data_IF_487380759587
#
_entry.id   IF_487380759587
#
_cell.length_a   1.000
_cell.length_b   1.000
_cell.length_c   1.000
_cell.angle_alpha   90.00
_cell.angle_beta   90.00
_cell.angle_gamma   90.00
#
_symmetry.space_group_name_H-M   'P 1'
#
loop_
_entity.id
_entity.type
_entity.pdbx_description
1 polymer ?
#
# COMPACT_ATOMS: atom_id res chain seq x y z
N UNK A 1 -28.21 -0.57 7.97
CA UNK A 1 -27.05 -0.32 8.87
C UNK A 1 -26.35 1.41 7.97
N UNK A 2 -25.74 2.07 8.34
CA UNK A 2 -24.93 2.92 8.09
C UNK A 2 -24.20 2.65 6.95
N UNK A 3 -24.02 3.11 5.52
CA UNK A 3 -23.23 3.38 4.85
C UNK A 3 -21.92 3.73 5.03
N UNK A 4 -20.77 3.64 5.26
CA UNK A 4 -19.71 3.89 5.67
C UNK A 4 -18.46 3.85 4.17
N UNK A 5 -17.92 4.78 3.95
CA UNK A 5 -16.45 4.66 3.42
C UNK A 5 -15.06 3.97 3.84
N UNK A 6 -14.63 3.45 3.39
CA UNK A 6 -13.72 2.77 4.39
C UNK A 6 -12.40 2.52 3.17
N UNK A 7 -10.99 2.85 3.95
CA UNK A 7 -9.94 2.69 3.07
C UNK A 7 -9.26 1.56 3.48
N UNK A 8 -8.52 0.28 3.03
CA UNK A 8 -8.15 -0.81 3.21
C UNK A 8 -6.34 -0.33 3.00
N UNK A 9 -5.79 -0.57 3.70
CA UNK A 9 -4.08 -0.22 3.55
C UNK A 9 -3.74 -1.57 3.35
N UNK A 10 -2.74 -1.44 2.65
CA UNK A 10 -1.70 -2.85 2.10
C UNK A 10 -0.79 -2.55 1.50
N UNK A 11 -0.15 -2.36 2.00
CA UNK A 11 1.72 -2.05 1.75
C UNK A 11 2.00 -2.73 0.43
N UNK A 12 1.87 -4.16 0.27
CA UNK A 12 2.09 -4.83 -0.64
C UNK A 12 1.17 -6.28 -1.02
N UNK A 13 0.91 -6.27 -2.35
CA UNK A 13 0.51 -7.80 -2.34
C UNK A 13 1.33 -8.96 -3.21
N UNK A 14 1.69 -10.39 -2.98
CA UNK A 14 2.05 -11.65 -3.51
C UNK A 14 1.17 -11.50 -4.97
N UNK A 15 1.52 -11.33 -6.10
CA UNK A 15 0.38 -11.34 -7.46
C UNK A 15 -0.19 -12.84 -7.45
N UNK A 16 0.68 -14.25 -6.68
CA UNK A 16 0.24 -15.25 -7.32
C UNK A 16 0.15 -16.01 -5.81
N UNK A 17 0.50 -16.15 -4.99
CA UNK A 17 0.01 -16.83 -3.72
C UNK A 17 0.59 -16.04 -2.43
N UNK A 18 -0.18 -15.55 -1.94
CA UNK A 18 0.25 -14.93 -0.24
C UNK A 18 -1.34 -14.69 0.28
N UNK A 19 -1.42 -15.53 1.46
CA UNK A 19 -2.97 -15.48 2.23
C UNK A 19 -2.91 -13.52 2.21
N UNK A 20 -2.26 -12.42 2.21
CA UNK A 20 -2.71 -11.01 2.25
C UNK A 20 -3.19 -10.84 1.23
N UNK A 21 -2.88 -11.39 -0.01
CA UNK A 21 -3.74 -11.04 -1.22
C UNK A 21 -4.95 -11.63 -1.56
N UNK A 22 -5.28 -12.72 -0.91
CA UNK A 22 -6.44 -13.28 -0.94
C UNK A 22 -7.06 -12.37 0.31
N UNK A 23 -7.04 -12.83 1.73
CA UNK A 23 -7.36 -11.65 2.88
C UNK A 23 -8.46 -10.25 2.63
N UNK A 24 -6.92 -9.56 2.06
CA UNK A 24 -7.82 -8.15 1.58
C UNK A 24 -8.73 -8.15 0.21
N UNK A 25 -9.24 -9.30 -0.66
CA UNK A 25 -9.57 -9.31 -1.82
C UNK A 25 -11.07 -9.71 -0.89
N UNK A 26 -11.37 -10.93 -0.26
CA UNK A 26 -12.26 -11.59 0.59
C UNK A 26 -12.79 -10.39 1.62
N UNK A 27 -12.00 -9.73 2.77
CA UNK A 27 -12.73 -8.30 3.20
C UNK A 27 -13.05 -6.99 2.50
N UNK A 28 -12.62 -7.11 1.75
CA UNK A 28 -13.18 -6.08 0.80
C UNK A 28 -14.21 -6.49 0.20
N UNK A 29 -14.04 -7.73 -0.58
CA UNK A 29 -16.08 -7.94 -0.98
C UNK A 29 -16.77 -8.30 -0.03
N UNK A 30 -16.97 -8.64 1.49
CA UNK A 30 -17.72 -8.89 2.23
C UNK A 30 -17.62 -7.49 2.90
N UNK A 31 -17.05 -6.24 2.94
CA UNK A 31 -17.15 -5.14 2.90
C UNK A 31 -18.11 -4.56 2.27
N UNK A 32 -18.22 -4.52 1.04
CA UNK A 32 -18.62 -4.21 -0.42
C UNK A 32 -20.06 -5.19 0.20
N UNK A 33 -20.43 -6.05 -0.08
CA UNK A 33 -21.78 -7.06 0.25
C UNK A 33 -22.35 -6.21 1.12
N UNK A 34 -22.22 -5.35 2.35
CA UNK A 34 -22.52 -5.31 3.43
C UNK A 34 -23.08 -4.04 3.52
N UNK A 35 -22.82 -3.68 2.23
CA UNK A 35 -23.59 -2.12 1.28
C UNK A 35 -22.66 -0.68 1.87
N UNK A 36 -21.24 -1.17 2.23
CA UNK A 36 -19.83 -0.45 1.95
C UNK A 36 -19.35 0.08 1.02
N UNK A 37 -18.55 1.15 1.12
CA UNK A 37 -17.95 1.70 -0.01
C UNK A 37 -16.53 1.42 0.57
N UNK A 38 -15.89 0.51 -0.33
CA UNK A 38 -14.71 0.07 -0.27
C UNK A 38 -13.59 0.60 -1.11
N UNK A 39 -12.15 1.03 -0.64
CA UNK A 39 -11.16 1.87 -1.59
C UNK A 39 -9.73 0.57 -0.80
N UNK A 40 -9.18 0.02 -1.58
CA UNK A 40 -7.47 -0.40 -1.29
C UNK A 40 -6.94 0.13 -1.59
N UNK A 41 -5.96 0.71 -0.94
CA UNK A 41 -5.03 1.45 -1.36
C UNK A 41 -3.64 0.56 -0.69
N UNK A 42 -2.56 0.28 -2.09
CA UNK A 42 -1.83 -0.62 -2.33
C UNK A 42 -0.69 0.17 -2.85
N UNK A 43 0.78 -0.54 -2.33
CA UNK A 43 1.75 -0.26 -2.81
C UNK A 43 1.81 -1.69 -3.76
N UNK A 44 3.23 -1.53 -4.68
CA UNK A 44 3.80 -2.41 -4.89
C UNK A 44 4.59 -3.97 -4.45
N UNK A 45 4.18 -5.24 -4.81
CA UNK A 45 3.38 -5.43 -6.10
C UNK A 45 1.93 -5.25 -5.33
N UNK A 46 0.85 -4.82 -6.91
CA UNK A 46 -0.43 -4.64 -6.65
C UNK A 46 -1.03 -5.63 -5.84
N UNK A 47 -2.34 -5.48 -5.71
CA UNK A 47 -3.33 -6.65 -5.10
C UNK A 47 -4.09 -6.93 -6.51
N UNK A 48 -4.27 -8.18 -6.82
CA UNK A 48 -5.07 -8.92 -7.44
C UNK A 48 -6.51 -8.35 -6.88
N UNK A 49 -7.86 -7.59 -7.19
CA UNK A 49 -8.97 -7.07 -6.76
C UNK A 49 -10.09 -8.06 -7.96
N UNK A 50 -11.15 -8.28 -6.98
CA UNK A 50 -12.34 -8.38 -7.89
C UNK A 50 -12.79 -6.89 -8.84
N UNK A 51 -13.27 -7.11 -9.74
CA UNK A 51 -13.83 -5.91 -10.55
C UNK A 51 -14.32 -4.67 -9.56
N UNK A 52 -15.56 -5.06 -8.60
CA UNK A 52 -16.34 -3.73 -7.88
C UNK A 52 -15.28 -3.32 -7.37
N UNK A 53 -14.12 -3.66 -6.06
CA UNK A 53 -13.37 -3.04 -5.55
C UNK A 53 -12.16 -1.90 -5.84
N UNK A 54 -12.19 -1.14 -5.73
CA UNK A 54 -11.72 0.02 -6.48
C UNK A 54 -10.08 0.01 -5.61
N UNK A 55 -9.22 0.09 -6.34
CA UNK A 55 -7.70 -0.26 -6.17
C UNK A 55 -7.00 1.23 -6.34
N UNK A 56 -6.61 2.14 -5.20
CA UNK A 56 -5.76 3.19 -5.23
C UNK A 56 -3.85 2.33 -5.42
N UNK A 57 -3.69 2.71 -6.07
CA UNK A 57 -2.39 2.51 -6.51
C UNK A 57 -1.42 3.43 -6.29
N UNK A 58 -0.71 3.29 -4.18
CA UNK A 58 0.41 3.91 -4.46
C UNK A 58 1.64 4.24 -5.05
N UNK A 59 2.39 4.88 -5.91
CA UNK A 59 3.60 4.72 -6.59
C UNK A 59 4.97 4.39 -5.51
N UNK A 60 5.75 2.81 -5.53
CA UNK A 60 6.74 2.71 -4.49
C UNK A 60 7.56 2.08 -5.84
N UNK A 61 8.97 1.80 -5.36
CA UNK A 61 9.72 0.87 -6.08
C UNK A 61 9.27 -0.42 -6.00
N UNK A 62 9.38 -0.98 -6.67
CA UNK A 62 9.15 -2.79 -6.63
C UNK A 62 10.03 -3.53 -6.41
N UNK A 63 10.87 -3.33 -5.22
CA UNK A 63 12.42 -4.07 -5.28
C UNK A 63 12.01 -5.07 -4.23
N UNK A 64 10.86 -5.90 -3.86
CA UNK A 64 10.58 -6.91 -2.80
C UNK A 64 11.32 -8.29 -3.69
N UNK A 65 11.19 -8.53 -5.10
CA UNK A 65 11.37 -9.74 -5.56
C UNK A 65 13.00 -9.55 -6.46
N UNK A 66 13.51 -8.47 -6.01
CA UNK A 66 14.62 -7.90 -6.71
C UNK A 66 15.95 -8.26 -5.60
N UNK A 67 17.13 -9.34 -5.83
CA UNK A 67 18.22 -9.49 -5.20
C UNK A 67 19.33 -9.01 -5.58
N UNK A 68 19.60 -8.62 -6.56
CA UNK A 68 20.46 -8.04 -8.04
C UNK A 68 20.61 -6.19 -7.62
N UNK A 69 21.72 -6.00 -6.93
CA UNK A 69 22.15 -4.58 -7.03
C UNK A 69 21.57 -4.12 -8.38
N UNK A 70 22.17 -4.44 -9.21
CA UNK A 70 22.08 -4.01 -11.06
C UNK A 70 20.60 -4.18 -11.19
N UNK A 71 19.94 -4.81 -10.92
CA UNK A 71 18.19 -5.01 -11.49
C UNK A 71 17.15 -3.91 -10.54
N UNK A 72 18.00 -3.90 -8.75
CA UNK A 72 17.50 -2.64 -8.03
C UNK A 72 17.89 -1.31 -8.73
N UNK A 73 19.23 -0.99 -9.02
CA UNK A 73 19.56 -0.07 -9.79
C UNK A 73 18.74 0.42 -11.49
N UNK A 74 18.47 -0.15 -12.28
CA UNK A 74 17.63 -0.56 -13.18
C UNK A 74 16.48 0.26 -12.39
N UNK A 75 15.51 -0.42 -12.39
CA UNK A 75 14.41 -0.28 -11.63
C UNK A 75 14.19 1.51 -10.63
N UNK A 76 15.00 1.60 -10.32
CA UNK A 76 15.66 3.10 -9.57
C UNK A 76 15.56 3.76 -10.59
N UNK A 77 16.43 3.61 -11.79
CA UNK A 77 16.83 4.59 -13.00
C UNK A 77 15.46 4.84 -14.00
N UNK A 78 14.87 3.75 -14.43
CA UNK A 78 13.60 3.41 -14.89
C UNK A 78 12.38 4.30 -14.19
N UNK A 79 12.30 5.00 -12.96
CA UNK A 79 11.28 5.62 -12.64
C UNK A 79 11.19 6.52 -13.07
N UNK A 80 10.29 7.20 -13.60
CA UNK A 80 10.35 8.53 -14.36
C UNK A 80 9.93 9.97 -12.99
N UNK A 81 9.28 9.28 -12.70
CA UNK A 81 9.24 10.97 -11.47
C UNK A 81 9.86 10.02 -9.88
N UNK A 82 10.57 10.19 -9.86
CA UNK A 82 11.53 10.22 -8.23
C UNK A 82 11.45 11.00 -8.17
N UNK A 83 10.89 10.77 -6.21
CA UNK A 83 10.74 11.18 -5.31
C UNK A 83 12.01 11.17 -4.54
N UNK A 84 12.05 12.26 -3.61
CA UNK A 84 12.98 11.88 -2.33
C UNK A 84 13.27 10.74 -1.55
N UNK A 85 11.66 10.11 -1.39
CA UNK A 85 11.47 8.58 -0.66
C UNK A 85 12.22 7.41 -1.06
N UNK A 86 11.88 7.70 -2.74
CA UNK A 86 12.05 6.75 -3.61
C UNK A 86 13.87 6.63 -3.80
N UNK A 87 14.66 7.98 -3.38
CA UNK A 87 16.35 8.04 -2.90
C UNK A 87 16.28 6.95 -1.60
N UNK A 88 15.40 7.14 -0.45
CA UNK A 88 15.74 6.90 0.48
C UNK A 88 15.20 5.25 0.74
N UNK A 89 14.36 4.61 -0.03
CA UNK A 89 14.07 3.46 -0.18
C UNK A 89 15.07 2.82 -0.95
N UNK A 90 15.39 3.59 -2.20
CA UNK A 90 16.50 2.56 -2.64
C UNK A 90 17.72 2.22 -1.98
N UNK A 91 18.50 3.54 -1.43
CA UNK A 91 19.73 3.51 -0.16
C UNK A 91 19.53 2.35 0.49
N UNK A 92 18.51 2.23 1.16
CA UNK A 92 18.53 1.40 2.54
C UNK A 92 18.11 0.30 2.45
N UNK A 93 17.73 -0.53 0.80
CA UNK A 93 18.31 -1.47 0.49
C UNK A 93 19.29 -2.06 -0.05
N UNK A 94 20.53 -1.55 -0.04
CA UNK A 94 22.02 -1.46 0.08
C UNK A 94 22.21 -1.83 1.15
N UNK A 95 21.61 -1.60 2.54
CA UNK A 95 22.35 -1.48 3.51
C UNK A 95 21.65 -2.43 4.78
N UNK A 96 20.58 -3.65 3.61
CA UNK A 96 19.99 -4.58 4.20
C UNK A 96 18.44 -4.57 4.74
N UNK A 97 18.41 -3.30 4.50
CA UNK A 97 16.59 -2.62 5.37
C UNK A 97 15.48 -3.11 4.79
N UNK A 98 14.52 -3.24 5.05
CA UNK A 98 13.38 -3.14 4.32
C UNK A 98 12.11 -1.91 4.50
N UNK A 99 12.68 -1.00 3.49
CA UNK A 99 12.02 0.02 3.72
C UNK A 99 10.40 0.71 3.32
N UNK A 100 10.26 -1.02 2.23
CA UNK A 100 8.92 -0.74 1.81
C UNK A 100 7.70 -0.26 3.19
N UNK A 101 7.60 -0.98 4.27
CA UNK A 101 5.95 -0.38 4.71
C UNK A 101 6.60 0.85 5.29
N UNK A 102 7.48 1.19 5.56
CA UNK A 102 8.06 3.04 6.16
C UNK A 102 7.77 3.79 4.55
N UNK A 103 7.99 3.33 3.60
CA UNK A 103 7.60 4.55 2.42
C UNK A 103 6.36 4.44 1.96
N UNK A 104 5.79 2.98 2.10
CA UNK A 104 4.28 2.93 1.74
C UNK A 104 3.61 3.44 3.30
N UNK A 105 3.73 3.35 4.27
CA UNK A 105 3.03 4.83 5.54
C UNK A 105 3.32 6.02 5.12
N UNK A 106 4.24 6.57 4.68
CA UNK A 106 4.32 7.99 4.67
C UNK A 106 3.34 8.24 3.23
N UNK A 107 3.79 7.27 1.87
CA UNK A 107 2.76 7.65 1.26
C UNK A 107 1.71 7.94 1.45
N UNK A 108 0.52 6.49 2.25
CA UNK A 108 -0.25 6.42 2.56
C UNK A 108 -0.76 7.79 3.79
N UNK A 109 -0.08 8.06 4.38
CA UNK A 109 -0.50 8.78 4.89
C UNK A 109 -0.45 10.57 4.35
N UNK A 110 0.16 11.10 3.32
CA UNK A 110 0.20 11.43 2.67
C UNK A 110 -1.12 11.54 1.57
N UNK A 111 -1.63 10.73 1.04
CA UNK A 111 -2.70 10.50 0.41
C UNK A 111 -4.22 11.07 1.19
N UNK A 112 -4.13 10.26 2.59
CA UNK A 112 -5.60 10.50 3.23
C UNK A 112 -5.22 12.17 3.65
N UNK A 113 -4.14 12.91 3.93
CA UNK A 113 -4.30 14.00 3.70
C UNK A 113 -4.95 15.23 2.98
N UNK A 114 -4.79 14.65 1.61
CA UNK A 114 -5.54 15.14 1.09
C UNK A 114 -7.06 14.59 0.78
N UNK A 115 -7.05 13.06 0.83
CA UNK A 115 -8.60 12.74 0.95
C UNK A 115 -9.28 12.26 1.56
N UNK A 116 -10.12 13.02 2.66
CA UNK A 116 -10.48 12.85 4.54
C UNK A 116 -11.79 12.24 4.14
N UNK A 117 -12.46 11.84 3.09
CA UNK A 117 -13.67 11.61 3.05
C UNK A 117 -13.92 9.88 3.78
N UNK A 118 -12.91 9.35 4.55
CA UNK A 118 -13.36 7.98 5.16
C UNK A 118 -13.74 7.96 6.10
N UNK A 119 -14.37 7.54 6.20
CA UNK A 119 -15.06 7.05 7.60
C UNK A 119 -14.07 5.75 8.65
N UNK A 120 -13.87 4.91 7.79
CA UNK A 120 -13.09 4.63 8.79
C UNK A 120 -11.46 3.59 7.54
N UNK A 121 -10.33 3.60 8.34
CA UNK A 121 -8.77 2.85 8.22
C UNK A 121 -8.52 1.66 8.88
N UNK A 122 -8.75 0.60 7.52
CA UNK A 122 -8.24 -1.22 8.27
C UNK A 122 -6.58 -0.90 7.77
N UNK A 123 -5.99 -1.02 8.42
CA UNK A 123 -4.81 -1.29 8.34
C UNK A 123 -4.57 -2.79 7.89
N UNK A 124 -3.94 -3.24 6.66
CA UNK A 124 -3.60 -4.61 6.54
C UNK A 124 -1.90 -5.01 6.93
N UNK A 125 -1.33 -5.47 7.94
CA UNK A 125 -0.19 -5.69 8.70
C UNK A 125 0.60 -4.77 7.44
N UNK A 126 0.66 -3.46 7.73
CA UNK A 126 1.83 -2.41 6.98
C UNK A 126 2.76 -2.34 8.29
N UNK A 127 2.28 -2.55 9.43
CA UNK A 127 3.75 -2.79 10.87
C UNK A 127 4.90 -1.26 11.03
N UNK A 128 4.34 -0.25 10.70
CA UNK A 128 5.15 0.33 10.64
C UNK A 128 4.18 2.07 11.15
N UNK A 129 5.74 2.45 12.24
CA UNK A 129 5.19 3.69 12.56
C UNK A 129 4.35 5.20 12.13
N UNK A 130 3.93 4.72 10.98
CA UNK A 130 3.82 5.88 9.86
C UNK A 130 2.36 5.82 10.14
N UNK A 131 1.81 4.31 10.41
CA UNK A 131 0.14 3.95 11.05
C UNK A 131 -0.39 4.76 12.29
N UNK A 132 0.86 4.94 13.01
CA UNK A 132 0.37 5.66 14.09
C UNK A 132 0.14 7.49 14.13
N UNK A 133 0.34 8.00 13.24
CA UNK A 133 0.09 9.38 12.68
C UNK A 133 -1.44 8.82 11.84
N UNK A 134 -1.51 8.42 10.82
CA UNK A 134 -2.71 7.66 10.59
C UNK A 134 -4.06 7.87 11.81
N UNK A 135 -3.83 6.81 12.84
CA UNK A 135 -4.53 6.34 13.48
C UNK A 135 -4.73 7.60 14.55
N UNK A 136 -4.02 8.53 14.75
CA UNK A 136 -4.32 10.01 15.56
C UNK A 136 -5.73 10.76 14.55
N UNK A 137 -6.21 10.63 13.89
CA UNK A 137 -6.71 11.33 12.28
C UNK A 137 -8.17 10.10 12.29
N UNK A 138 -8.10 9.34 12.58
CA UNK A 138 -9.33 8.16 12.51
C UNK A 138 -9.50 7.83 14.18
#
# INVERSE_FOLDING_TARGET
MKKLKIAILSYRSAPFGGGQGVYVNDISRALMIMGHEVDVISGPPYHYLSDQVNLIKLPGLDLFQTFSFKERLKIFLNKKDKRLIDFYEFSSTLFGGFPEMRTFGHRANNFLKINHNYDAVIDNQSLSYGMLEIQKRF
#
